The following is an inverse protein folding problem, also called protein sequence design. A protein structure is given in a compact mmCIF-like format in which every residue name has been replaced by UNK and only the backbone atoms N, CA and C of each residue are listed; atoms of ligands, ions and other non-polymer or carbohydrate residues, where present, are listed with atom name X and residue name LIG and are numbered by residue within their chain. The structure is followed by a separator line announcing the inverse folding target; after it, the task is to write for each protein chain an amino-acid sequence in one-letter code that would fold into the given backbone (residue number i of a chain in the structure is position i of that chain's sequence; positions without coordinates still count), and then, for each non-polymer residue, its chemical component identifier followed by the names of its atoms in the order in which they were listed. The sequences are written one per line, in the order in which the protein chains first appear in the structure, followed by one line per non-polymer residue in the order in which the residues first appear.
data_IF_120890866401
#
_entry.id   IF_120890866401
#
_cell.length_a   1.000
_cell.length_b   1.000
_cell.length_c   1.000
_cell.angle_alpha   90.00
_cell.angle_beta   90.00
_cell.angle_gamma   90.00
#
_symmetry.space_group_name_H-M   'P 1'
#
loop_
_entity.id
_entity.type
_entity.pdbx_description
1 polymer ?
#
# COMPACT_ATOMS: atom_id res chain seq x y z
N UNK A 1 11.38 -42.09 57.24
CA UNK A 1 11.77 -43.37 56.31
C UNK A 1 10.79 -43.06 55.15
N UNK A 2 11.13 -42.31 54.01
CA UNK A 2 11.04 -42.23 52.77
C UNK A 2 11.33 -42.32 51.35
N UNK A 3 11.46 -43.59 50.97
CA UNK A 3 12.03 -44.01 49.72
C UNK A 3 11.77 -43.36 48.22
N UNK A 4 12.49 -42.18 47.61
CA UNK A 4 12.63 -42.03 46.62
C UNK A 4 13.62 -42.80 45.74
N UNK A 5 13.60 -43.99 45.46
CA UNK A 5 14.25 -45.11 44.20
C UNK A 5 13.74 -43.83 43.00
N UNK A 6 14.95 -43.67 42.56
CA UNK A 6 15.84 -42.98 41.22
C UNK A 6 15.45 -43.99 39.90
N UNK A 7 14.24 -44.65 39.88
CA UNK A 7 14.43 -45.66 38.63
C UNK A 7 15.34 -45.08 37.19
N UNK A 8 16.60 -45.14 36.96
CA UNK A 8 16.70 -45.37 35.87
C UNK A 8 16.19 -46.71 35.40
N UNK A 9 14.60 -46.72 34.56
CA UNK A 9 14.31 -47.42 33.44
C UNK A 9 12.89 -46.93 33.25
N UNK A 10 12.58 -45.66 33.03
CA UNK A 10 11.83 -45.44 31.59
C UNK A 10 12.24 -44.43 30.58
N UNK A 11 12.96 -44.92 29.53
CA UNK A 11 12.94 -44.25 28.22
C UNK A 11 11.65 -43.78 28.10
N UNK A 12 11.19 -42.64 28.37
CA UNK A 12 9.61 -43.14 27.37
C UNK A 12 10.02 -43.42 26.25
N UNK A 13 9.67 -44.20 25.86
CA UNK A 13 9.19 -44.97 24.60
C UNK A 13 7.88 -43.91 23.81
N UNK A 14 8.94 -42.74 22.90
CA UNK A 14 8.48 -42.54 22.22
C UNK A 14 7.03 -42.83 21.69
N UNK A 15 5.77 -42.06 21.99
CA UNK A 15 4.96 -42.14 21.23
C UNK A 15 5.79 -41.68 19.99
N UNK A 16 5.16 -42.39 19.12
CA UNK A 16 4.83 -42.57 17.68
C UNK A 16 4.03 -41.91 17.47
N UNK A 17 3.82 -40.51 18.57
CA UNK A 17 2.63 -39.47 17.40
C UNK A 17 3.69 -39.40 16.35
N UNK A 18 2.98 -40.03 14.97
CA UNK A 18 2.60 -39.58 13.95
C UNK A 18 3.12 -38.18 13.93
N UNK A 19 3.91 -37.67 13.66
CA UNK A 19 3.99 -36.14 13.02
C UNK A 19 3.56 -35.99 11.49
N UNK A 20 2.64 -35.60 11.87
CA UNK A 20 2.25 -35.45 10.29
C UNK A 20 2.56 -35.14 9.19
N UNK A 21 3.51 -35.90 8.43
CA UNK A 21 4.23 -35.86 7.36
C UNK A 21 3.51 -34.80 6.45
N UNK A 22 3.28 -33.80 6.70
CA UNK A 22 2.89 -32.74 5.51
C UNK A 22 4.17 -31.47 5.35
N UNK A 23 4.85 -32.12 4.67
CA UNK A 23 5.29 -30.94 3.45
C UNK A 23 4.14 -30.97 2.36
N UNK A 24 3.04 -30.18 2.25
CA UNK A 24 2.47 -30.29 1.43
C UNK A 24 3.17 -29.42 0.34
N UNK A 25 3.05 -30.27 -0.60
CA UNK A 25 3.66 -29.75 -2.31
C UNK A 25 3.11 -28.00 -2.38
N UNK A 26 3.61 -27.16 -2.16
CA UNK A 26 2.69 -25.66 -1.98
C UNK A 26 3.10 -25.02 -0.69
N UNK A 27 4.15 -25.21 -0.17
CA UNK A 27 4.67 -24.06 0.76
C UNK A 27 3.75 -23.66 2.48
N UNK A 28 2.51 -23.73 2.32
CA UNK A 28 1.66 -23.11 3.18
C UNK A 28 1.63 -24.29 4.47
N UNK A 29 2.03 -23.77 5.58
CA UNK A 29 1.63 -24.29 7.24
C UNK A 29 -0.39 -23.65 7.15
N UNK A 30 -0.45 -25.55 7.34
CA UNK A 30 -1.75 -25.42 8.10
C UNK A 30 -1.87 -24.97 9.91
N UNK A 31 -3.41 -23.78 9.27
CA UNK A 31 -3.52 -23.15 10.66
C UNK A 31 -3.65 -24.11 12.48
N UNK A 32 -3.77 -25.61 12.37
CA UNK A 32 -3.30 -26.25 12.77
C UNK A 32 -1.87 -26.71 13.61
N UNK A 33 -1.60 -26.58 12.43
CA UNK A 33 0.13 -26.84 12.49
C UNK A 33 0.27 -26.05 13.37
N UNK A 34 0.39 -24.10 13.25
CA UNK A 34 0.46 -23.37 13.87
C UNK A 34 0.10 -23.09 15.34
N UNK A 35 -1.45 -23.49 15.48
CA UNK A 35 -1.21 -23.74 16.95
C UNK A 35 -1.04 -24.91 17.27
N UNK A 36 -0.10 -26.11 16.95
CA UNK A 36 0.63 -26.81 17.88
C UNK A 36 1.90 -25.68 17.95
N UNK A 37 2.39 -24.87 17.15
CA UNK A 37 4.17 -24.79 17.41
C UNK A 37 3.73 -23.71 18.52
N UNK A 38 2.63 -22.85 18.62
CA UNK A 38 2.26 -21.93 19.84
C UNK A 38 1.84 -22.45 21.30
N UNK A 39 1.50 -23.71 21.18
CA UNK A 39 1.08 -24.43 22.21
C UNK A 39 2.63 -25.39 22.72
N UNK A 40 3.32 -25.84 21.84
CA UNK A 40 4.87 -26.35 22.29
C UNK A 40 5.73 -25.21 23.12
N UNK A 41 5.57 -23.73 22.16
CA UNK A 41 5.95 -22.60 22.97
C UNK A 41 5.57 -22.32 24.19
N UNK A 42 4.51 -22.18 24.68
CA UNK A 42 3.85 -21.96 25.69
C UNK A 42 4.23 -23.22 26.85
N UNK A 43 4.30 -24.41 26.79
CA UNK A 43 4.71 -25.69 27.37
C UNK A 43 6.20 -25.50 28.14
N UNK A 44 6.97 -25.01 26.89
CA UNK A 44 8.28 -24.88 27.17
C UNK A 44 8.79 -23.73 27.62
N UNK A 45 7.63 -22.83 28.13
CA UNK A 45 7.71 -21.25 28.57
C UNK A 45 7.68 -21.83 30.06
N UNK A 46 6.36 -22.72 30.42
CA UNK A 46 5.49 -23.03 31.62
C UNK A 46 6.72 -24.02 32.60
N UNK A 47 7.49 -24.76 31.50
CA UNK A 47 8.65 -25.31 32.45
C UNK A 47 9.82 -24.78 32.45
N UNK A 48 10.54 -23.92 31.91
CA UNK A 48 11.50 -22.79 32.38
C UNK A 48 10.96 -21.92 33.46
N UNK A 49 9.38 -21.57 33.82
CA UNK A 49 9.09 -20.88 34.88
C UNK A 49 8.84 -21.90 36.24
N UNK A 50 8.58 -23.07 35.95
CA UNK A 50 8.46 -24.38 37.33
C UNK A 50 9.98 -24.04 37.59
N UNK A 51 10.88 -24.65 36.90
CA UNK A 51 12.46 -24.91 37.02
C UNK A 51 13.22 -23.26 38.15
N UNK A 52 13.10 -22.18 37.67
CA UNK A 52 13.08 -21.53 38.21
C UNK A 52 12.58 -21.16 39.45
N UNK A 53 11.43 -21.75 39.58
CA UNK A 53 11.07 -20.84 41.15
C UNK A 53 11.37 -22.50 41.81
N UNK A 54 11.88 -23.83 41.53
CA UNK A 54 12.24 -25.17 42.12
C UNK A 54 13.49 -24.53 42.52
N UNK A 55 14.54 -23.59 42.00
CA UNK A 55 16.31 -23.50 41.81
C UNK A 55 15.95 -22.23 43.56
N UNK A 56 14.80 -21.09 42.96
CA UNK A 56 14.69 -20.18 43.96
C UNK A 56 14.30 -20.84 45.79
N UNK A 57 13.15 -21.77 45.81
CA UNK A 57 13.00 -22.67 46.73
C UNK A 57 14.29 -23.67 47.48
N UNK A 58 14.98 -24.22 46.28
CA UNK A 58 16.23 -24.90 46.59
C UNK A 58 17.21 -24.08 47.81
N UNK A 59 17.65 -22.70 46.82
CA UNK A 59 18.25 -21.53 47.45
C UNK A 59 17.98 -20.88 48.87
N UNK A 60 15.91 -20.67 48.98
CA UNK A 60 15.83 -20.55 50.44
C UNK A 60 16.33 -21.47 51.43
N UNK A 61 15.61 -22.90 51.11
CA UNK A 61 16.55 -23.84 52.42
C UNK A 61 17.57 -23.90 52.63
N UNK A 62 18.61 -23.89 51.72
CA UNK A 62 19.84 -23.92 51.94
C UNK A 62 20.32 -22.80 52.75
N UNK A 63 20.08 -21.53 52.34
CA UNK A 63 19.93 -20.17 52.89
C UNK A 63 19.55 -20.34 54.27
N UNK A 64 18.31 -21.32 54.27
CA UNK A 64 17.78 -21.06 56.02
C UNK A 64 18.35 -22.54 56.78
N UNK A 65 18.70 -23.27 56.01
CA UNK A 65 19.50 -24.29 56.81
C UNK A 65 20.67 -23.88 57.47
N UNK A 66 21.40 -22.97 56.41
CA UNK A 66 22.97 -22.71 57.04
C UNK A 66 22.58 -21.68 58.20
N UNK A 67 21.52 -20.64 58.11
CA UNK A 67 21.20 -20.35 59.42
C UNK A 67 20.80 -20.89 60.73
N UNK A 68 20.37 -22.14 60.46
CA UNK A 68 20.61 -22.79 61.72
C UNK A 68 22.03 -23.51 62.71
N UNK A 69 22.59 -23.77 61.83
CA UNK A 69 23.87 -23.87 62.92
C UNK A 69 23.75 -25.29 63.10
N UNK A 70 24.03 -26.50 62.42
CA UNK A 70 24.28 -27.91 62.20
C UNK A 70 25.54 -28.46 62.01
N UNK A 71 26.80 -29.22 62.79
CA UNK A 71 27.71 -29.19 62.43
C UNK A 71 27.92 -30.80 61.60
N UNK A 72 28.67 -30.91 60.37
CA UNK A 72 29.80 -31.42 60.07
C UNK A 72 30.36 -31.16 58.21
N UNK A 73 31.55 -30.38 59.10
CA UNK A 73 32.03 -29.29 57.49
C UNK A 73 32.21 -30.16 56.53
N UNK A 74 32.63 -31.27 56.58
CA UNK A 74 33.05 -31.96 55.37
C UNK A 74 32.54 -32.92 53.93
N UNK A 75 31.17 -33.01 55.39
CA UNK A 75 29.90 -34.32 54.73
C UNK A 75 28.59 -32.79 53.76
N UNK A 76 28.88 -31.47 54.58
CA UNK A 76 27.75 -30.29 54.15
C UNK A 76 28.80 -30.17 52.86
N UNK A 77 30.07 -29.42 53.30
CA UNK A 77 30.76 -29.22 51.56
C UNK A 77 30.44 -29.13 50.40
N UNK A 78 30.62 -31.53 50.24
CA UNK A 78 30.14 -31.88 49.36
C UNK A 78 28.92 -32.43 48.77
N UNK A 79 27.84 -32.40 49.56
CA UNK A 79 26.65 -31.85 49.45
C UNK A 79 26.17 -30.47 49.05
N UNK A 80 26.91 -29.28 49.20
CA UNK A 80 26.69 -27.80 48.88
C UNK A 80 27.61 -28.22 47.50
N UNK A 81 28.96 -28.33 46.91
CA UNK A 81 29.40 -28.79 45.92
C UNK A 81 28.88 -29.24 44.71
N UNK A 82 28.05 -30.56 45.33
CA UNK A 82 27.43 -31.28 44.77
C UNK A 82 26.19 -30.54 43.76
N UNK A 83 25.19 -29.59 44.56
CA UNK A 83 24.17 -29.10 44.31
C UNK A 83 24.37 -27.71 43.64
N UNK A 84 25.56 -27.00 43.92
CA UNK A 84 26.24 -26.12 43.01
C UNK A 84 26.43 -26.24 41.56
N UNK A 85 26.89 -27.80 41.46
CA UNK A 85 27.35 -28.62 39.97
C UNK A 85 26.03 -28.58 39.19
N UNK A 86 24.87 -29.45 40.44
CA UNK A 86 23.60 -29.24 39.25
C UNK A 86 22.98 -28.09 39.11
N UNK A 87 23.05 -27.18 40.17
CA UNK A 87 22.36 -25.91 39.76
C UNK A 87 23.35 -25.54 38.34
N UNK A 88 24.45 -25.35 38.50
CA UNK A 88 25.46 -25.16 37.16
C UNK A 88 24.78 -25.54 35.43
N UNK A 89 24.80 -27.12 36.19
CA UNK A 89 25.01 -27.63 34.24
C UNK A 89 23.26 -27.38 34.34
N UNK A 90 22.33 -27.52 35.07
CA UNK A 90 20.22 -27.12 35.00
C UNK A 90 20.69 -25.63 34.76
N UNK A 91 21.37 -24.49 34.96
CA UNK A 91 21.79 -23.56 34.00
C UNK A 91 22.52 -23.30 32.98
N UNK A 92 23.37 -24.18 32.94
CA UNK A 92 23.73 -24.51 31.14
C UNK A 92 22.80 -25.03 30.46
N UNK A 93 22.24 -25.77 30.87
CA UNK A 93 21.11 -26.55 30.07
C UNK A 93 19.36 -25.38 29.60
N UNK A 94 19.40 -24.33 30.55
CA UNK A 94 18.46 -23.50 30.60
C UNK A 94 19.06 -22.59 29.54
N UNK A 95 20.34 -21.97 29.67
CA UNK A 95 20.87 -20.88 28.42
C UNK A 95 20.26 -21.73 27.17
N UNK A 96 21.18 -22.72 27.13
CA UNK A 96 20.96 -23.62 25.56
C UNK A 96 19.10 -23.29 25.16
N UNK A 97 18.60 -23.61 25.99
CA UNK A 97 17.05 -23.53 25.82
C UNK A 97 16.77 -22.43 25.64
N UNK A 98 16.80 -20.97 26.13
CA UNK A 98 16.57 -19.95 26.21
C UNK A 98 16.99 -19.22 24.79
N UNK A 99 18.63 -19.65 24.57
CA UNK A 99 18.79 -19.41 22.63
C UNK A 99 18.25 -20.00 22.03
N UNK A 100 17.82 -20.89 21.94
CA UNK A 100 16.85 -21.82 21.23
C UNK A 100 16.04 -21.40 21.11
N UNK A 101 15.21 -20.43 22.08
CA UNK A 101 13.70 -20.11 21.82
C UNK A 101 13.91 -18.91 21.38
N UNK A 102 14.94 -18.03 21.68
CA UNK A 102 15.05 -16.71 21.04
C UNK A 102 15.21 -16.96 19.42
N UNK A 103 16.02 -17.96 18.94
CA UNK A 103 15.98 -18.43 17.51
C UNK A 103 14.81 -18.33 17.18
N UNK A 104 13.96 -19.51 17.92
CA UNK A 104 12.62 -19.60 16.97
C UNK A 104 11.27 -18.47 17.20
N UNK A 105 11.65 -17.31 17.91
CA UNK A 105 11.15 -16.06 17.93
C UNK A 105 11.73 -15.19 16.76
N UNK A 106 12.40 -15.14 16.71
CA UNK A 106 13.31 -14.96 15.47
C UNK A 106 13.09 -15.79 14.40
N UNK A 107 12.61 -16.48 14.31
CA UNK A 107 12.37 -17.11 12.80
C UNK A 107 10.80 -16.87 12.44
N UNK A 108 9.97 -17.04 13.64
CA UNK A 108 8.51 -16.88 13.69
C UNK A 108 8.08 -14.77 13.39
N UNK A 109 8.96 -14.68 13.46
CA UNK A 109 9.07 -12.95 13.54
C UNK A 109 9.62 -12.73 11.78
N UNK A 110 10.43 -13.34 11.32
CA UNK A 110 10.33 -13.34 9.99
C UNK A 110 9.53 -14.14 8.90
N UNK A 111 8.89 -15.04 9.29
CA UNK A 111 7.79 -15.91 8.86
C UNK A 111 6.59 -14.91 8.92
N UNK A 112 6.53 -14.30 9.65
CA UNK A 112 5.56 -13.22 9.68
C UNK A 112 5.37 -12.10 8.89
N UNK A 113 6.38 -11.42 8.70
CA UNK A 113 7.11 -10.49 7.88
C UNK A 113 6.89 -10.65 6.62
N UNK A 114 7.17 -11.74 5.88
CA UNK A 114 6.66 -12.55 4.83
C UNK A 114 5.22 -13.00 4.62
N UNK A 115 4.89 -13.53 5.43
CA UNK A 115 2.91 -13.85 5.34
C UNK A 115 2.59 -12.51 5.06
N UNK A 116 2.94 -11.47 5.52
CA UNK A 116 2.28 -10.05 5.85
C UNK A 116 2.68 -9.26 4.60
N UNK A 117 3.77 -9.57 3.38
CA UNK A 117 4.25 -9.23 2.57
C UNK A 117 3.44 -10.25 1.28
N UNK A 118 3.18 -11.57 1.66
CA UNK A 118 2.54 -11.97 0.27
C UNK A 118 1.14 -12.06 0.48
N UNK A 119 0.64 -11.38 1.39
CA UNK A 119 -0.93 -11.20 1.91
C UNK A 119 -0.89 -9.61 1.27
N UNK A 120 0.12 -8.83 1.45
CA UNK A 120 0.02 -7.38 0.45
C UNK A 120 0.01 -7.67 -1.22
N UNK A 121 0.78 -8.54 -1.31
CA UNK A 121 1.11 -8.59 -3.29
C UNK A 121 0.03 -9.93 -3.25
N UNK A 122 -0.49 -10.60 -2.35
CA UNK A 122 -2.12 -11.44 -2.92
C UNK A 122 -3.26 -10.26 -3.43
N UNK A 123 -3.39 -9.21 -2.29
CA UNK A 123 -4.61 -8.40 -2.21
C UNK A 123 -3.93 -6.92 -2.98
N UNK A 124 -2.97 -7.29 -3.88
CA UNK A 124 -2.42 -5.98 -4.63
C UNK A 124 -2.64 -6.88 -6.43
N UNK A 125 -2.40 -8.25 -6.31
CA UNK A 125 -2.98 -9.16 -7.11
C UNK A 125 -3.92 -8.89 -7.52
N UNK A 126 -5.05 -9.46 -6.90
CA UNK A 126 -6.74 -10.01 -6.52
C UNK A 126 -7.38 -8.51 -6.54
N UNK A 127 -6.57 -6.58 -6.44
CA UNK A 127 -7.26 -5.85 -6.38
C UNK A 127 -8.24 -4.96 -5.59
N UNK A 128 -7.72 -6.05 -4.44
CA UNK A 128 -8.19 -5.67 -3.37
C UNK A 128 -7.80 -4.24 -2.30
N UNK A 129 -6.13 -4.52 -2.14
CA UNK A 129 -5.28 -3.54 -2.07
C UNK A 129 -4.63 -2.62 -3.34
N UNK A 130 -4.52 -0.57 -3.01
CA UNK A 130 -3.66 -0.77 -4.12
C UNK A 130 -2.42 -0.67 -4.01
N UNK A 131 -1.48 -1.21 -4.39
CA UNK A 131 -0.05 -0.72 -4.41
C UNK A 131 0.47 0.50 -4.17
N UNK A 132 1.45 0.86 -3.61
CA UNK A 132 1.92 1.86 -3.24
C UNK A 132 2.33 3.22 -4.79
N UNK A 133 2.46 1.90 -6.16
CA UNK A 133 2.13 2.94 -7.00
C UNK A 133 0.87 3.03 -7.82
N UNK A 134 -0.02 2.36 -7.35
CA UNK A 134 -1.70 2.48 -7.75
C UNK A 134 -1.85 3.60 -6.60
N UNK A 135 -1.53 4.06 -5.28
CA UNK A 135 -1.60 5.20 -5.01
C UNK A 135 -0.95 6.38 -5.01
N UNK A 136 0.00 6.46 -6.34
CA UNK A 136 0.37 7.78 -7.03
C UNK A 136 -0.02 7.84 -7.99
N UNK A 137 -0.71 6.83 -8.67
CA UNK A 137 -1.19 7.56 -9.65
C UNK A 137 -2.82 7.60 -9.33
N UNK A 138 -3.57 7.06 -8.23
CA UNK A 138 -4.72 8.12 -7.75
C UNK A 138 -4.61 9.55 -7.49
N UNK A 139 -3.21 9.87 -6.84
CA UNK A 139 -2.83 11.37 -6.75
C UNK A 139 -2.78 12.31 -8.07
N UNK A 140 -2.68 11.31 -9.14
CA UNK A 140 -1.69 12.19 -10.30
C UNK A 140 -3.15 12.13 -10.54
N UNK A 141 -4.26 11.07 -10.97
CA UNK A 141 -5.48 11.46 -11.25
C UNK A 141 -6.46 12.62 -11.03
N UNK A 142 -6.41 12.42 -9.63
CA UNK A 142 -7.12 13.48 -8.77
C UNK A 142 -6.62 14.94 -8.63
N UNK A 143 -5.29 14.92 -9.31
CA UNK A 143 -4.91 16.22 -9.98
C UNK A 143 -4.96 16.74 -11.42
N UNK A 144 -4.96 15.66 -11.52
CA UNK A 144 -5.52 16.05 -13.30
C UNK A 144 -6.84 16.35 -13.33
N UNK A 145 -7.86 15.58 -12.26
CA UNK A 145 -9.46 16.34 -12.87
C UNK A 145 -9.51 17.40 -11.54
N UNK A 146 -8.94 17.99 -10.76
CA UNK A 146 -8.85 19.51 -10.90
C UNK A 146 -8.40 20.20 -11.50
N UNK A 147 -7.30 19.93 -12.03
CA UNK A 147 -6.81 20.69 -13.13
C UNK A 147 -7.98 21.43 -14.79
N UNK A 148 -8.36 20.07 -14.77
CA UNK A 148 -9.56 20.29 -15.75
C UNK A 148 -10.86 20.34 -15.56
N UNK A 149 -11.38 20.27 -13.76
CA UNK A 149 -12.89 20.61 -13.28
C UNK A 149 -12.40 22.22 -13.11
N UNK A 150 -11.52 22.11 -12.83
CA UNK A 150 -11.47 23.82 -11.59
C UNK A 150 -10.30 24.60 -12.79
N UNK A 151 -9.27 24.62 -12.64
CA UNK A 151 -8.54 25.18 -13.28
C UNK A 151 -8.54 26.07 -14.35
N UNK A 152 -8.53 24.77 -15.35
CA UNK A 152 -9.10 25.04 -16.86
C UNK A 152 -10.24 25.59 -17.11
N UNK A 153 -11.06 25.21 -16.00
CA UNK A 153 -12.34 25.60 -16.42
C UNK A 153 -12.64 27.07 -16.51
N UNK A 154 -12.05 27.58 -15.41
CA UNK A 154 -11.30 29.07 -14.67
C UNK A 154 -10.97 30.12 -15.76
N UNK A 155 -9.89 29.42 -16.33
CA UNK A 155 -9.25 29.68 -17.74
C UNK A 155 -10.35 30.11 -18.97
N UNK A 156 -10.65 29.02 -18.94
CA UNK A 156 -11.89 28.91 -20.38
C UNK A 156 -12.67 30.15 -19.99
N UNK A 157 -12.99 30.49 -18.65
CA UNK A 157 -14.00 32.02 -18.41
C UNK A 157 -13.06 33.14 -18.60
N UNK A 158 -12.22 33.20 -18.35
CA UNK A 158 -10.74 34.20 -18.93
C UNK A 158 -11.01 34.30 -20.34
N UNK A 159 -10.67 33.26 -20.87
CA UNK A 159 -10.23 33.30 -22.56
C UNK A 159 -11.44 33.51 -23.18
N UNK A 160 -12.90 33.12 -22.83
CA UNK A 160 -14.08 33.39 -23.25
C UNK A 160 -14.92 34.22 -22.47
N UNK A 161 -15.00 35.44 -22.66
CA UNK A 161 -16.27 35.99 -21.50
C UNK A 161 -16.94 36.28 -22.14
N UNK A 162 -18.55 36.56 -21.35
CA UNK A 162 -19.69 35.88 -21.35
C UNK A 162 -20.28 37.35 -22.14
N UNK A 163 -19.36 38.82 -22.29
CA UNK A 163 -19.87 39.93 -23.25
C UNK A 163 -19.66 39.75 -24.78
N UNK A 164 -18.51 39.07 -24.92
CA UNK A 164 -18.02 38.72 -26.34
C UNK A 164 -19.29 38.26 -26.90
N UNK A 165 -19.59 38.81 -28.23
CA UNK A 165 -21.29 38.76 -28.68
C UNK A 165 -20.50 37.64 -29.85
N UNK A 166 -19.52 37.20 -30.40
CA UNK A 166 -18.71 36.58 -31.32
C UNK A 166 -18.52 34.62 -30.90
N UNK A 167 -18.91 34.48 -29.66
CA UNK A 167 -19.43 33.28 -29.46
C UNK A 167 -20.80 33.02 -29.62
N UNK A 168 -21.78 33.62 -29.56
CA UNK A 168 -22.94 33.26 -29.91
C UNK A 168 -23.53 32.51 -31.48
N UNK A 169 -22.25 32.39 -32.38
CA UNK A 169 -22.33 32.30 -33.51
C UNK A 169 -21.70 31.04 -33.82
N UNK A 170 -21.02 30.48 -32.48
CA UNK A 170 -20.69 29.04 -32.46
C UNK A 170 -21.76 28.26 -32.03
N UNK A 171 -22.17 26.85 -32.97
CA UNK A 171 -22.96 26.22 -32.16
C UNK A 171 -22.71 25.38 -30.97
N UNK A 172 -23.83 25.46 -30.13
CA UNK A 172 -23.83 25.13 -28.89
C UNK A 172 -23.31 26.11 -27.89
N UNK A 173 -23.14 27.80 -28.60
CA UNK A 173 -22.80 28.84 -28.23
C UNK A 173 -21.48 28.52 -26.82
N UNK A 174 -21.86 29.71 -26.15
CA UNK A 174 -20.49 30.09 -24.83
C UNK A 174 -20.00 28.66 -24.28
N UNK A 175 -20.85 27.86 -24.10
CA UNK A 175 -20.71 26.50 -23.11
C UNK A 175 -19.56 25.60 -24.31
N UNK A 176 -20.35 25.41 -25.53
CA UNK A 176 -19.26 25.13 -26.27
C UNK A 176 -18.04 26.08 -26.85
N UNK A 177 -17.95 27.26 -26.60
CA UNK A 177 -16.79 27.80 -27.22
C UNK A 177 -15.73 27.96 -25.35
N UNK A 178 -16.35 27.43 -24.70
CA UNK A 178 -15.56 27.42 -23.58
C UNK A 178 -14.76 26.11 -23.16
N UNK A 179 -15.40 24.72 -23.72
CA UNK A 179 -15.43 23.53 -23.58
C UNK A 179 -14.15 23.40 -24.64
N UNK A 180 -14.44 24.23 -26.26
CA UNK A 180 -13.26 24.07 -26.84
C UNK A 180 -11.99 24.24 -26.39
N UNK A 181 -12.63 26.34 -25.92
CA UNK A 181 -10.74 26.75 -25.45
C UNK A 181 -9.92 26.01 -24.76
N UNK A 182 -10.97 24.84 -23.37
CA UNK A 182 -10.50 23.45 -22.53
C UNK A 182 -9.69 22.59 -23.67
N UNK A 183 -10.20 22.06 -25.06
CA UNK A 183 -9.90 21.02 -25.37
C UNK A 183 -8.60 21.29 -25.64
N UNK A 184 -8.27 22.42 -26.83
CA UNK A 184 -7.11 23.22 -27.19
C UNK A 184 -5.88 23.23 -26.55
N UNK A 185 -6.15 23.94 -25.16
CA UNK A 185 -5.63 24.31 -24.15
C UNK A 185 -4.81 22.92 -23.85
N UNK A 186 -5.67 21.84 -23.01
CA UNK A 186 -5.06 20.37 -22.96
C UNK A 186 -4.12 20.05 -23.90
N UNK A 187 -4.52 20.12 -25.38
CA UNK A 187 -3.92 19.50 -26.19
C UNK A 187 -2.38 20.33 -26.05
N UNK A 188 -1.96 21.42 -26.32
CA UNK A 188 -0.95 22.11 -26.12
C UNK A 188 0.13 22.00 -24.92
N UNK A 189 -0.91 22.02 -23.81
CA UNK A 189 -0.46 21.37 -22.53
C UNK A 189 0.36 19.73 -22.85
N UNK A 190 -0.57 19.46 -23.05
CA UNK A 190 -0.21 17.51 -22.64
C UNK A 190 0.10 16.99 -24.09
N UNK A 191 0.41 17.60 -25.25
CA UNK A 191 0.71 16.69 -27.05
C UNK A 191 1.83 16.47 -26.73
N UNK A 192 2.51 16.81 -25.86
CA UNK A 192 4.51 16.80 -26.21
C UNK A 192 4.58 15.78 -24.83
N UNK A 193 4.04 14.43 -24.73
CA UNK A 193 3.90 13.52 -23.83
C UNK A 193 5.71 12.87 -24.14
N UNK A 194 6.22 13.23 -24.74
CA UNK A 194 7.94 12.82 -25.40
C UNK A 194 8.78 14.02 -25.51
N UNK A 195 8.05 15.39 -25.09
CA UNK A 195 8.58 16.49 -25.77
C UNK A 195 8.87 17.34 -24.75
N UNK A 196 9.68 18.66 -25.10
CA UNK A 196 9.35 19.98 -24.02
C UNK A 196 8.21 19.72 -23.69
N UNK A 197 9.18 20.41 -22.30
CA UNK A 197 7.34 20.98 -21.33
C UNK A 197 7.15 22.34 -22.07
N UNK A 198 5.67 22.54 -21.80
CA UNK A 198 4.64 23.65 -22.23
C UNK A 198 5.06 25.10 -21.42
N UNK A 199 5.19 25.97 -22.23
CA UNK A 199 5.42 27.44 -21.78
C UNK A 199 4.01 27.77 -21.69
N UNK A 200 3.89 28.81 -20.93
CA UNK A 200 2.97 29.75 -20.63
C UNK A 200 3.15 30.90 -21.81
N UNK A 201 4.15 31.10 -22.47
CA UNK A 201 4.35 32.19 -23.19
C UNK A 201 3.96 31.05 -25.00
N UNK A 202 3.96 29.96 -24.89
CA UNK A 202 3.79 29.52 -26.30
C UNK A 202 2.31 28.85 -26.41
N UNK A 203 1.78 28.71 -25.32
CA UNK A 203 0.23 28.67 -24.74
C UNK A 203 -0.25 30.15 -24.97
N UNK A 204 -0.08 31.00 -24.44
CA UNK A 204 -0.84 32.37 -24.72
C UNK A 204 -0.65 32.55 -25.83
N UNK A 205 0.11 32.53 -26.67
CA UNK A 205 0.49 33.06 -28.54
C UNK A 205 -0.18 32.23 -29.02
N UNK A 206 -0.23 31.12 -28.96
CA UNK A 206 -1.05 30.37 -29.53
C UNK A 206 -2.16 30.62 -29.58
N UNK A 207 -3.10 30.90 -28.33
CA UNK A 207 -4.48 30.96 -28.24
C UNK A 207 -4.86 32.27 -28.75
N UNK A 208 -3.72 33.04 -28.52
CA UNK A 208 -4.44 34.76 -29.03
C UNK A 208 -4.35 34.90 -30.52
N UNK A 209 -3.51 33.76 -31.10
CA UNK A 209 -3.80 33.48 -32.82
C UNK A 209 -5.06 32.76 -33.12
N UNK A 210 -5.56 32.17 -32.49
CA UNK A 210 -6.80 31.38 -32.20
C UNK A 210 -7.89 32.20 -31.89
N UNK A 211 -7.57 33.25 -31.43
CA UNK A 211 -8.64 34.54 -31.61
C UNK A 211 -9.42 34.36 -29.90
N UNK A 212 -8.89 34.09 -29.10
CA UNK A 212 -9.25 34.10 -27.33
C UNK A 212 -8.98 35.18 -26.79
N UNK A 213 -8.89 35.74 -25.62
CA UNK A 213 -9.12 36.97 -24.83
C UNK A 213 -8.27 36.40 -24.19
N UNK A 214 -6.93 37.11 -24.51
CA UNK A 214 -5.48 36.89 -23.73
C UNK A 214 -4.84 37.75 -22.58
N UNK A 215 -5.70 39.32 -22.80
CA UNK A 215 -4.94 39.85 -21.68
C UNK A 215 -5.56 39.74 -20.42
N UNK A 216 -4.73 39.84 -19.44
CA UNK A 216 -4.70 39.47 -18.11
C UNK A 216 -4.95 38.34 -17.69
N UNK A 217 -4.58 37.36 -18.53
CA UNK A 217 -4.57 35.67 -17.76
C UNK A 217 -3.51 35.15 -17.68
N UNK A 218 -2.28 36.01 -17.91
CA UNK A 218 -1.14 35.27 -17.42
C UNK A 218 -1.19 34.66 -16.20
N UNK A 219 -1.48 34.93 -14.96
CA UNK A 219 -1.57 34.46 -13.62
C UNK A 219 -2.20 33.23 -13.12
N UNK A 220 -2.99 33.04 -13.94
CA UNK A 220 -3.99 31.78 -14.28
C UNK A 220 -3.39 30.71 -15.09
N UNK A 221 -2.55 30.83 -16.25
CA UNK A 221 -1.98 30.40 -16.97
C UNK A 221 -0.87 30.07 -16.61
N UNK A 222 0.07 30.40 -15.85
CA UNK A 222 0.80 30.14 -15.02
C UNK A 222 0.66 28.97 -14.38
N UNK A 223 -0.08 29.36 -13.80
CA UNK A 223 -0.70 28.21 -12.50
C UNK A 223 -1.04 26.88 -13.28
N UNK A 224 -1.77 26.93 -14.56
CA UNK A 224 -2.08 25.78 -15.69
C UNK A 224 -1.06 25.34 -15.89
N UNK A 225 -0.23 26.04 -16.75
CA UNK A 225 1.12 25.32 -17.36
C UNK A 225 2.29 24.28 -16.33
N UNK A 226 2.36 24.94 -15.28
CA UNK A 226 3.01 24.71 -13.80
C UNK A 226 2.37 23.04 -13.40
N UNK A 227 0.94 23.07 -13.03
CA UNK A 227 0.61 22.10 -12.91
C UNK A 227 0.04 21.05 -13.65
N UNK A 228 0.10 21.35 -14.57
CA UNK A 228 0.08 20.19 -16.30
C UNK A 228 1.53 19.92 -16.37
N UNK A 229 2.64 20.56 -16.52
CA UNK A 229 4.01 19.94 -16.43
C UNK A 229 4.27 19.35 -14.87
N UNK A 230 4.09 19.59 -14.14
CA UNK A 230 4.40 18.70 -12.58
C UNK A 230 3.55 17.36 -13.14
N UNK A 231 2.30 17.26 -13.63
CA UNK A 231 1.59 15.84 -13.92
C UNK A 231 2.52 14.89 -14.85
N UNK A 232 3.12 16.02 -15.83
CA UNK A 232 3.71 15.10 -16.75
C UNK A 232 4.67 14.25 -16.05
N UNK A 233 5.63 15.46 -15.16
CA UNK A 233 6.58 15.22 -14.49
C UNK A 233 6.46 13.61 -14.02
N UNK A 234 5.39 14.02 -12.97
CA UNK A 234 5.01 12.71 -11.94
C UNK A 234 4.55 11.44 -12.26
N UNK A 235 4.00 11.43 -13.86
CA UNK A 235 3.78 10.24 -15.10
C UNK A 235 5.23 9.44 -14.90
N UNK A 236 5.96 10.45 -15.63
CA UNK A 236 7.22 10.11 -15.77
C UNK A 236 8.23 9.61 -14.66
N UNK A 237 8.07 9.53 -13.19
CA UNK A 237 8.41 9.67 -12.53
C UNK A 237 7.58 8.09 -12.07
N UNK A 238 7.01 7.56 -11.92
CA UNK A 238 6.36 6.63 -11.42
C UNK A 238 6.15 5.50 -12.77
N UNK A 239 6.90 4.11 -12.00
CA UNK A 239 7.10 2.76 -12.78
C UNK A 239 5.97 1.77 -13.50
N UNK A 240 4.92 2.37 -12.98
CA UNK A 240 3.68 1.78 -13.67
C UNK A 240 3.79 2.91 -14.73
N UNK A 241 3.67 2.25 -16.35
CA UNK A 241 3.67 3.17 -17.31
C UNK A 241 1.84 3.65 -17.49
N UNK A 242 1.82 4.87 -18.01
CA UNK A 242 -0.06 5.56 -17.79
C UNK A 242 0.60 6.51 -19.34
N UNK A 243 -0.45 6.42 -19.50
CA UNK A 243 -1.25 7.34 -21.00
C UNK A 243 -2.46 8.09 -20.96
N UNK A 244 -2.64 9.45 -21.62
CA UNK A 244 -3.91 9.73 -21.78
C UNK A 244 -4.16 9.85 -23.47
N UNK A 245 -5.30 9.63 -23.15
CA UNK A 245 -5.96 8.95 -24.96
C UNK A 245 -6.57 10.03 -25.32
N UNK A 246 -6.11 10.99 -26.32
CA UNK A 246 -6.03 11.87 -26.90
C UNK A 246 -6.74 11.26 -28.59
N UNK A 247 -6.58 10.32 -28.86
CA UNK A 247 -7.47 9.90 -30.33
C UNK A 247 -8.65 8.85 -30.16
N UNK A 248 -9.38 8.87 -28.45
CA UNK A 248 -10.85 8.56 -28.33
C UNK A 248 -11.89 9.09 -29.22
N UNK A 249 -12.38 8.27 -30.17
CA UNK A 249 -13.54 8.31 -31.04
C UNK A 249 -14.64 8.55 -30.15
N UNK A 250 -15.01 10.06 -29.97
CA UNK A 250 -16.09 10.39 -29.26
C UNK A 250 -17.60 9.69 -29.57
N UNK A 251 -17.78 9.66 -30.91
CA UNK A 251 -19.04 9.26 -31.57
C UNK A 251 -19.44 7.62 -31.21
N UNK A 252 -18.25 6.74 -30.45
CA UNK A 252 -18.01 5.71 -30.39
C UNK A 252 -18.69 5.44 -28.74
N UNK A 253 -18.39 6.31 -27.83
CA UNK A 253 -18.17 5.99 -26.54
C UNK A 253 -19.64 5.68 -25.98
N UNK A 254 -19.65 4.64 -25.74
CA UNK A 254 -21.38 4.55 -24.35
C UNK A 254 -21.49 5.10 -23.43
N UNK A 255 -22.63 5.31 -23.00
CA UNK A 255 -22.36 6.27 -21.44
C UNK A 255 -22.09 5.21 -20.72
N UNK A 256 -21.33 6.03 -20.11
CA UNK A 256 -20.65 5.31 -18.93
C UNK A 256 -19.54 5.08 -18.96
N UNK A 257 -18.37 5.49 -19.97
CA UNK A 257 -17.30 5.42 -20.96
C UNK A 257 -16.81 6.85 -20.67
N UNK A 258 -17.52 8.10 -20.62
CA UNK A 258 -17.16 9.52 -20.35
C UNK A 258 -17.81 9.67 -19.32
N UNK A 259 -17.41 11.01 -18.60
CA UNK A 259 -17.93 12.37 -18.06
C UNK A 259 -18.13 13.13 -18.78
N UNK A 260 -19.34 14.00 -18.39
CA UNK A 260 -19.69 14.86 -19.28
C UNK A 260 -18.95 16.05 -18.04
N UNK A 261 -18.18 17.17 -19.60
CA UNK A 261 -17.59 18.14 -19.17
C UNK A 261 -18.05 19.12 -18.10
N UNK A 262 -19.43 19.63 -18.78
CA UNK A 262 -19.93 20.67 -17.38
C UNK A 262 -21.37 19.49 -17.08
N UNK A 263 -22.14 19.33 -15.93
CA UNK A 263 -22.99 19.08 -15.22
C UNK A 263 -24.26 19.48 -16.39
N UNK A 264 -24.34 20.34 -16.78
CA UNK A 264 -25.55 20.68 -17.27
C UNK A 264 -25.61 20.41 -18.93
N UNK A 265 -24.54 20.32 -19.27
CA UNK A 265 -24.39 19.43 -20.95
C UNK A 265 -25.15 18.08 -20.76
N UNK A 266 -25.82 18.22 -22.31
CA UNK A 266 -27.20 17.52 -22.38
C UNK A 266 -27.00 17.35 -23.87
N UNK A 267 -27.42 15.96 -24.34
CA UNK A 267 -27.79 15.55 -25.52
C UNK A 267 -26.44 14.45 -25.58
N UNK A 268 -26.15 14.62 -27.43
CA UNK A 268 -25.16 13.77 -27.86
C UNK A 268 -23.37 13.80 -27.38
N UNK A 269 -22.91 13.16 -27.16
CA UNK A 269 -21.17 13.56 -27.34
C UNK A 269 -20.45 14.27 -28.71
N UNK A 270 -20.61 15.64 -28.06
CA UNK A 270 -20.21 16.61 -29.27
C UNK A 270 -18.58 16.47 -29.65
N UNK A 271 -17.63 16.33 -28.42
CA UNK A 271 -15.84 16.69 -28.82
C UNK A 271 -15.37 16.19 -27.57
N UNK A 272 -14.03 15.93 -27.64
CA UNK A 272 -12.82 15.36 -26.22
C UNK A 272 -12.54 16.94 -26.11
N UNK A 273 -13.14 16.97 -24.66
CA UNK A 273 -12.66 18.39 -23.68
C UNK A 273 -11.05 17.62 -23.30
N UNK A 274 -11.20 16.70 -22.47
CA UNK A 274 -9.87 15.99 -22.16
C UNK A 274 -9.76 14.58 -21.96
N UNK A 275 -8.54 14.08 -22.53
CA UNK A 275 -8.28 12.70 -22.34
C UNK A 275 -8.66 11.90 -21.26
N UNK A 276 -8.97 10.53 -20.98
CA UNK A 276 -8.68 9.54 -20.56
C UNK A 276 -7.84 9.57 -19.54
N UNK A 277 -7.39 9.05 -18.73
CA UNK A 277 -6.01 9.17 -18.02
C UNK A 277 -5.71 7.29 -17.74
N UNK A 278 -5.25 6.27 -18.33
CA UNK A 278 -5.13 5.21 -18.41
C UNK A 278 -4.06 4.46 -17.45
N UNK A 279 -3.87 3.62 -16.90
CA UNK A 279 -2.70 2.98 -15.99
C UNK A 279 -2.53 1.75 -16.92
N UNK A 280 -1.51 1.49 -17.03
CA UNK A 280 -0.98 -0.08 -17.73
C UNK A 280 -1.39 -0.76 -16.65
N UNK A 281 -2.04 -2.16 -17.12
CA UNK A 281 -2.51 -3.24 -16.49
C UNK A 281 -3.22 -2.91 -15.52
N UNK A 282 -4.18 -1.58 -15.22
CA UNK A 282 -5.42 -1.30 -14.39
C UNK A 282 -6.81 -1.80 -15.95
N UNK A 283 -7.79 -2.35 -14.67
CA UNK A 283 -9.36 -2.41 -15.34
C UNK A 283 -9.94 -1.35 -15.42
N UNK A 284 -10.14 -1.32 -16.83
CA UNK A 284 -10.80 -0.23 -18.07
C UNK A 284 -11.69 0.54 -16.81
N UNK A 285 -12.39 0.03 -15.80
CA UNK A 285 -13.07 0.58 -15.06
C UNK A 285 -13.13 1.59 -14.15
N UNK A 286 -11.65 1.64 -13.72
CA UNK A 286 -10.97 1.77 -12.74
C UNK A 286 -9.91 3.19 -13.37
N UNK A 287 -9.90 3.50 -14.55
CA UNK A 287 -9.35 4.28 -15.36
C UNK A 287 -10.29 5.56 -15.06
N UNK A 288 -9.47 6.91 -15.38
CA UNK A 288 -10.10 7.69 -15.17
C UNK A 288 -11.18 8.33 -16.40
N UNK A 289 -12.26 8.47 -16.53
CA UNK A 289 -12.58 8.25 -18.09
C UNK A 289 -12.50 9.83 -18.93
N UNK A 290 -13.07 9.81 -19.66
CA UNK A 290 -12.37 11.30 -20.62
C UNK A 290 -13.80 12.38 -20.35
N UNK A 291 -12.97 13.39 -20.29
CA UNK A 291 -14.30 14.80 -20.35
C UNK A 291 -14.44 15.11 -21.50
N UNK A 292 -15.73 15.16 -22.25
CA UNK A 292 -16.39 15.21 -23.35
C UNK A 292 -17.89 16.35 -23.25
N UNK A 293 -17.93 17.02 -24.23
CA UNK A 293 -18.47 18.34 -24.17
C UNK A 293 -19.41 17.30 -24.65
N UNK A 294 -20.81 17.51 -24.26
CA UNK A 294 -22.44 17.19 -25.14
C UNK A 294 -22.85 17.95 -25.29
N UNK A 295 -23.06 17.66 -27.08
CA UNK A 295 -23.77 19.17 -27.66
C UNK A 295 -25.75 18.78 -27.36
N UNK A 296 -26.53 19.63 -27.29
CA UNK A 296 -27.64 19.68 -27.24
C UNK A 296 -28.27 18.90 -28.46
N UNK A 297 -28.92 17.64 -28.02
CA UNK A 297 -29.31 17.22 -29.42
C UNK A 297 -30.18 17.99 -30.13
N UNK A 298 -30.41 18.00 -31.21
CA UNK A 298 -31.87 18.01 -32.39
C UNK A 298 -32.60 17.58 -31.48
N UNK A 299 -33.50 18.76 -31.52
CA UNK A 299 -34.77 18.87 -31.24
C UNK A 299 -35.33 17.59 -32.46
N UNK A 300 -36.44 15.89 -32.09
CA UNK A 300 -37.04 15.69 -32.85
C UNK A 300 -37.66 16.06 -34.14
#
# INVERSE_FOLDING_TARGET
MYNYGWNDHEAPKEPHTTVPSIQAAGGQYSQEWWLGQLHDLQQRLAAVESWQHTVDATAEQQTAKARRGGGSSQTDLTRLRDTVVRVSDGVTAMAHRVDHLEDRLRQAEVLLDRLRSAGVRDAIATGEAPSDMHRRHSQIKERYQRLVDQDLRNLARELCPADARQWDQMAGGLPAARARAVSETVQMLFASQQGAPATAENVQSTLAHRGYVTEGVDPRLYKVVDAANGILRDMAAVELPATLLFDADVTTLAEGEYQAYNRQDTGVPGFLVAPAYAVQGEAPENHLKAFVFLAPGEAP
#
